data_IF_176137799263
#
_entry.id   IF_176137799263
#
_cell.length_a   1.000
_cell.length_b   1.000
_cell.length_c   1.000
_cell.angle_alpha   90.00
_cell.angle_beta   90.00
_cell.angle_gamma   90.00
#
_symmetry.space_group_name_H-M   'P 1'
#
loop_
_entity.id
_entity.type
_entity.pdbx_description
1 polymer ?
#
# COMPACT_ATOMS: atom_id res chain seq x y z
N UNK A 1 9.70 18.22 18.13
CA UNK A 1 9.28 17.41 17.00
C UNK A 1 10.55 16.99 16.29
N UNK A 2 11.35 15.92 16.31
CA UNK A 2 12.37 15.59 15.26
C UNK A 2 11.47 15.30 14.22
N UNK A 3 12.09 15.54 12.96
CA UNK A 3 12.19 14.89 11.87
C UNK A 3 12.72 13.53 11.75
N UNK A 4 12.17 12.49 11.83
CA UNK A 4 13.21 11.55 11.26
C UNK A 4 12.75 11.03 10.15
N UNK A 5 13.81 10.84 9.34
CA UNK A 5 13.66 10.61 8.23
C UNK A 5 13.78 8.84 7.88
N UNK A 6 12.62 8.33 7.62
CA UNK A 6 12.73 6.84 7.05
C UNK A 6 12.31 6.74 5.49
N UNK A 7 13.11 5.58 5.46
CA UNK A 7 12.98 4.69 4.56
C UNK A 7 12.83 3.01 4.09
N UNK A 8 11.73 2.98 3.83
CA UNK A 8 11.20 1.37 3.14
C UNK A 8 12.09 0.67 2.26
N UNK A 9 12.67 0.04 1.92
CA UNK A 9 13.00 -1.08 0.73
C UNK A 9 12.73 -2.43 0.79
N UNK A 10 12.10 -2.75 -0.47
CA UNK A 10 11.52 -4.10 -0.70
C UNK A 10 12.53 -4.71 -1.25
N UNK A 11 12.64 -6.04 -1.22
CA UNK A 11 14.15 -6.65 -2.19
C UNK A 11 13.20 -8.36 -2.92
N UNK A 12 14.02 -8.34 -4.23
CA UNK A 12 13.70 -9.47 -4.69
C UNK A 12 13.68 -10.78 -4.25
N UNK A 13 14.46 -11.01 -3.07
CA UNK A 13 14.02 -11.94 -2.02
C UNK A 13 13.11 -12.38 -0.85
N UNK A 14 11.93 -11.26 -1.07
CA UNK A 14 10.58 -10.79 -0.54
C UNK A 14 11.31 -10.46 0.61
N UNK A 15 12.47 -9.68 0.92
CA UNK A 15 12.56 -9.15 2.62
C UNK A 15 12.44 -7.73 2.01
N UNK A 16 12.01 -6.84 3.05
CA UNK A 16 11.94 -5.61 3.62
C UNK A 16 12.57 -5.27 4.71
N UNK A 17 13.73 -3.72 4.68
CA UNK A 17 13.97 -3.18 5.15
C UNK A 17 13.88 -2.00 5.36
N UNK A 18 14.19 -1.69 7.02
CA UNK A 18 13.59 -0.11 6.92
C UNK A 18 14.51 0.47 7.35
N UNK A 19 15.19 1.67 7.00
CA UNK A 19 16.39 2.64 7.73
C UNK A 19 15.40 3.56 8.15
N UNK A 20 16.55 4.23 8.94
CA UNK A 20 16.02 5.60 9.86
C UNK A 20 17.56 6.52 9.94
N UNK A 21 17.15 7.48 9.33
CA UNK A 21 18.28 8.53 9.36
C UNK A 21 18.41 9.13 11.04
N UNK A 22 19.71 9.03 11.68
CA UNK A 22 19.94 9.20 13.08
C UNK A 22 20.15 10.73 13.03
N UNK A 23 21.01 11.35 12.08
CA UNK A 23 20.77 12.97 12.58
C UNK A 23 20.44 13.34 11.22
N UNK A 24 19.30 14.50 11.16
CA UNK A 24 19.01 14.93 9.87
C UNK A 24 20.19 16.07 9.12
N UNK A 25 21.14 16.25 10.04
CA UNK A 25 22.64 16.74 9.59
C UNK A 25 23.66 15.93 8.73
N UNK A 26 23.74 14.85 8.92
CA UNK A 26 24.49 13.71 8.47
C UNK A 26 23.95 12.52 7.61
N UNK A 27 23.66 13.09 6.37
CA UNK A 27 22.33 12.57 5.19
C UNK A 27 23.03 11.05 5.17
N UNK A 28 24.48 10.64 5.67
CA UNK A 28 25.38 9.41 4.97
C UNK A 28 24.62 8.47 6.32
N UNK A 29 24.04 8.88 6.97
CA UNK A 29 24.58 8.10 8.68
C UNK A 29 22.84 7.33 8.15
N UNK A 30 22.55 6.31 7.66
CA UNK A 30 21.58 5.40 8.10
C UNK A 30 21.79 4.13 8.67
N UNK A 31 20.83 3.92 9.20
CA UNK A 31 20.79 2.75 10.33
C UNK A 31 19.45 1.88 9.93
N UNK A 32 19.73 0.60 9.99
CA UNK A 32 18.59 -0.34 9.65
C UNK A 32 18.18 -0.81 10.91
N UNK A 33 16.72 -0.21 10.98
CA UNK A 33 15.40 -0.38 11.84
C UNK A 33 14.71 -1.24 12.26
N UNK A 34 14.52 -2.22 11.09
CA UNK A 34 13.73 -3.07 11.14
C UNK A 34 14.14 -4.13 9.94
N UNK A 35 14.11 -5.37 9.70
CA UNK A 35 14.25 -6.04 8.63
C UNK A 35 13.30 -7.24 8.76
N UNK A 36 12.27 -7.85 7.79
CA UNK A 36 10.55 -8.49 8.02
C UNK A 36 10.82 -9.07 6.33
N UNK A 37 9.94 -9.84 6.28
CA UNK A 37 9.12 -10.57 5.57
C UNK A 37 7.76 -10.67 5.04
N UNK A 38 6.74 -10.13 4.10
CA UNK A 38 5.64 -9.88 3.94
C UNK A 38 4.43 -10.84 4.67
N UNK A 39 5.40 -12.31 4.64
CA UNK A 39 4.68 -13.33 5.26
C UNK A 39 4.35 -13.91 6.61
N UNK A 40 3.38 -13.63 7.34
CA UNK A 40 2.66 -13.87 9.04
C UNK A 40 3.48 -15.09 9.46
N UNK A 41 3.03 -16.26 8.08
CA UNK A 41 3.36 -17.56 9.00
C UNK A 41 4.47 -18.10 8.64
N UNK A 42 5.11 -18.20 9.90
CA UNK A 42 6.48 -19.02 10.41
C UNK A 42 6.74 -20.61 9.43
N UNK A 43 5.31 -20.83 9.14
CA UNK A 43 5.23 -22.08 8.52
C UNK A 43 5.01 -22.22 7.07
N UNK A 44 4.82 -20.75 6.96
CA UNK A 44 4.70 -20.74 5.18
C UNK A 44 5.41 -20.00 4.34
N UNK A 45 6.86 -19.84 5.08
CA UNK A 45 8.18 -19.18 5.25
C UNK A 45 8.58 -20.37 4.22
N UNK A 46 7.92 -21.65 3.64
CA UNK A 46 8.67 -22.54 3.11
C UNK A 46 9.05 -22.39 1.63
N UNK A 47 10.41 -21.57 1.36
CA UNK A 47 10.43 -21.23 -0.25
C UNK A 47 11.00 -19.78 -0.12
N UNK A 48 12.44 -19.63 -1.02
CA UNK A 48 12.48 -18.40 -1.59
C UNK A 48 12.12 -17.84 -2.62
N UNK A 49 11.04 -16.85 -2.40
CA UNK A 49 10.36 -16.02 -3.60
C UNK A 49 11.48 -15.30 -4.32
N UNK A 50 10.82 -15.55 -5.70
CA UNK A 50 11.05 -14.33 -6.66
C UNK A 50 10.62 -13.04 -6.64
N UNK A 51 10.41 -12.31 -6.30
CA UNK A 51 9.86 -11.47 -6.36
C UNK A 51 9.90 -10.32 -7.87
N UNK A 52 9.21 -9.95 -9.05
CA UNK A 52 9.32 -9.68 -10.04
C UNK A 52 9.00 -8.28 -9.50
N UNK A 53 8.47 -7.51 -8.98
CA UNK A 53 8.26 -6.43 -8.35
C UNK A 53 7.80 -5.84 -7.15
N UNK A 54 8.03 -5.07 -6.11
CA UNK A 54 7.04 -4.50 -5.19
C UNK A 54 6.57 -3.06 -5.19
N UNK A 55 5.60 -3.33 -4.51
CA UNK A 55 5.03 -1.72 -4.80
C UNK A 55 4.98 -1.11 -3.22
N UNK A 56 5.49 -0.40 -2.59
CA UNK A 56 5.27 0.36 -1.45
C UNK A 56 4.36 2.19 -2.12
N UNK A 57 4.03 2.64 -0.68
CA UNK A 57 3.02 3.57 -0.46
C UNK A 57 2.72 4.05 0.86
N UNK A 58 3.86 5.58 1.53
CA UNK A 58 3.04 5.52 2.45
C UNK A 58 1.99 6.17 3.30
N UNK A 59 1.42 6.22 4.26
CA UNK A 59 -0.14 7.62 4.46
C UNK A 59 0.98 8.87 4.93
N UNK A 60 0.17 9.62 3.39
CA UNK A 60 0.12 10.90 3.23
C UNK A 60 0.12 11.99 4.48
N UNK A 61 -0.06 11.82 5.72
CA UNK A 61 -0.63 12.85 6.65
C UNK A 61 -0.67 12.51 7.78
N UNK A 62 -0.38 13.21 9.21
CA UNK A 62 -0.09 14.60 9.15
C UNK A 62 0.88 14.53 10.67
N UNK A 63 1.31 15.79 10.57
CA UNK A 63 2.60 15.85 12.15
C UNK A 63 2.08 15.24 13.26
N UNK A 64 0.97 15.78 13.95
CA UNK A 64 0.36 15.67 15.27
C UNK A 64 -0.28 14.79 15.63
N UNK A 65 -0.64 13.82 14.73
CA UNK A 65 -1.13 12.32 15.36
C UNK A 65 -0.93 11.58 14.16
N UNK A 66 -0.56 10.55 14.08
CA UNK A 66 -0.43 8.91 14.20
C UNK A 66 0.56 8.21 13.87
N UNK A 67 0.56 7.16 13.64
CA UNK A 67 1.88 6.18 14.24
C UNK A 67 2.43 6.00 12.67
N UNK A 68 3.35 5.92 12.42
CA UNK A 68 3.85 6.20 11.09
C UNK A 68 3.57 4.48 10.03
N UNK A 69 2.67 5.11 9.05
CA UNK A 69 2.62 3.53 8.95
C UNK A 69 2.60 3.48 7.06
N UNK A 70 2.55 2.43 6.46
CA UNK A 70 2.57 2.35 4.88
C UNK A 70 2.16 1.07 4.35
N UNK A 71 1.73 0.82 3.33
CA UNK A 71 1.18 -0.69 2.56
C UNK A 71 2.64 -0.75 1.62
N UNK A 72 2.43 -2.08 1.35
CA UNK A 72 3.57 -2.80 0.54
C UNK A 72 2.69 -4.43 -0.12
N UNK A 73 2.93 -4.08 -1.05
CA UNK A 73 2.56 -5.77 -1.74
C UNK A 73 3.43 -6.43 -3.03
N UNK A 74 3.74 -7.19 -3.10
CA UNK A 74 4.75 -7.87 -3.66
C UNK A 74 3.93 -8.62 -5.03
N UNK A 75 4.46 -8.95 -6.64
CA UNK A 75 4.33 -9.53 -7.36
C UNK A 75 5.67 -10.69 -7.43
N UNK A 76 5.00 -11.72 -6.99
CA UNK A 76 6.04 -13.16 -6.71
C UNK A 76 5.94 -14.38 -7.27
N UNK A 77 6.12 -15.38 -7.68
CA UNK A 77 5.85 -16.58 -7.74
C UNK A 77 5.03 -17.57 -6.88
N UNK A 78 5.19 -16.95 -5.64
CA UNK A 78 5.36 -17.62 -4.17
C UNK A 78 3.80 -16.55 -3.73
N UNK A 79 2.68 -16.97 -3.65
CA UNK A 79 1.15 -16.61 -3.46
C UNK A 79 1.22 -15.56 -2.05
N UNK A 80 1.96 -16.76 -0.78
CA UNK A 80 2.27 -15.90 0.40
C UNK A 80 2.90 -14.66 0.94
N UNK A 81 3.29 -14.06 -0.27
CA UNK A 81 4.56 -12.79 -0.18
C UNK A 81 3.36 -11.51 -1.28
N UNK A 82 2.50 -12.18 -2.01
CA UNK A 82 1.78 -11.06 -2.41
C UNK A 82 0.72 -10.31 -1.89
N UNK A 83 0.14 -10.83 -0.89
CA UNK A 83 -0.93 -10.39 -0.37
C UNK A 83 -0.76 -8.58 0.04
N UNK A 84 -1.44 -8.03 -0.04
CA UNK A 84 -1.13 -6.15 0.23
C UNK A 84 -1.09 -6.14 1.83
N UNK A 85 -0.37 -5.82 2.18
CA UNK A 85 0.01 -5.37 4.31
C UNK A 85 -0.23 -4.29 4.22
N UNK A 86 -0.93 -3.30 5.58
CA UNK A 86 -0.56 -2.42 6.24
C UNK A 86 0.42 -2.52 7.10
N UNK A 87 1.37 -1.91 7.46
CA UNK A 87 2.19 -2.01 8.34
C UNK A 87 2.42 -0.37 9.17
N UNK A 88 2.08 -0.45 10.77
CA UNK A 88 1.88 0.13 11.57
C UNK A 88 3.46 0.09 12.01
N UNK A 89 4.21 1.56 12.74
CA UNK A 89 5.14 1.96 13.08
C UNK A 89 4.69 1.67 15.07
N UNK A 90 4.67 0.43 15.48
CA UNK A 90 4.65 0.55 17.49
C UNK A 90 5.43 1.21 18.06
N UNK A 91 4.97 2.08 18.74
CA UNK A 91 5.98 2.93 19.76
C UNK A 91 6.33 2.57 20.90
N UNK A 92 5.30 1.73 21.15
CA UNK A 92 5.47 1.41 22.50
C UNK A 92 6.80 0.26 22.74
N UNK A 93 6.39 -0.75 21.68
CA UNK A 93 7.38 -1.64 21.44
C UNK A 93 8.48 -1.65 20.11
N UNK A 94 8.72 -0.24 19.66
CA UNK A 94 9.69 0.36 19.30
C UNK A 94 9.64 -1.07 17.78
N UNK A 95 8.87 -1.23 17.19
CA UNK A 95 8.98 -2.14 15.75
C UNK A 95 7.93 -2.15 15.17
N UNK A 96 7.84 -2.55 13.84
CA UNK A 96 6.71 -2.58 12.98
C UNK A 96 6.01 -3.58 13.32
N UNK A 97 4.78 -3.76 12.86
CA UNK A 97 3.75 -4.85 12.84
C UNK A 97 2.58 -4.62 11.71
N UNK A 98 2.31 -5.39 11.51
CA UNK A 98 1.33 -5.58 10.12
C UNK A 98 -0.51 -5.47 11.05
N UNK A 99 -1.03 -4.32 10.76
CA UNK A 99 -2.41 -4.00 11.26
C UNK A 99 -3.57 -4.33 10.12
N UNK A 100 -2.92 -4.55 9.17
CA UNK A 100 -4.41 -4.74 8.24
C UNK A 100 -3.66 -5.74 6.69
N UNK A 101 -4.89 -6.59 6.27
CA UNK A 101 -4.27 -7.10 5.48
C UNK A 101 -5.22 -6.96 4.34
N UNK A 102 -5.32 -6.19 2.84
CA UNK A 102 -6.18 -5.61 2.00
C UNK A 102 -6.13 -6.89 0.82
N UNK A 103 -6.71 -8.12 1.38
CA UNK A 103 -7.50 -8.89 0.60
C UNK A 103 -8.43 -9.54 1.03
N UNK A 104 -9.50 -9.93 0.29
CA UNK A 104 -10.56 -10.56 0.79
C UNK A 104 -10.76 -12.04 1.19
N UNK A 105 -10.87 -12.96 1.70
CA UNK A 105 -10.86 -14.40 1.80
C UNK A 105 -10.84 -14.91 0.30
N UNK A 106 -9.96 -15.46 0.10
CA UNK A 106 -9.84 -15.93 -1.60
C UNK A 106 -8.28 -15.27 -2.39
N UNK A 107 -8.36 -13.88 -2.25
CA UNK A 107 -8.12 -12.49 -2.81
C UNK A 107 -6.19 -13.02 -2.47
N UNK A 108 -5.58 -13.58 -1.27
CA UNK A 108 -4.80 -13.44 -0.46
C UNK A 108 -3.18 -13.73 -1.34
N UNK A 109 -3.39 -14.19 -2.48
CA UNK A 109 -2.38 -14.83 -3.22
C UNK A 109 -2.34 -13.97 -4.38
N UNK A 110 -2.90 -12.81 -4.52
CA UNK A 110 -3.01 -12.33 -5.94
C UNK A 110 -1.77 -11.47 -5.99
N UNK A 111 -1.00 -11.21 -7.33
CA UNK A 111 0.08 -10.56 -7.37
C UNK A 111 -0.20 -8.92 -7.48
N UNK A 112 0.20 -7.91 -6.59
CA UNK A 112 0.01 -6.90 -6.78
C UNK A 112 1.39 -6.19 -7.37
N UNK A 113 0.78 -5.08 -8.23
CA UNK A 113 1.02 -4.79 -10.00
C UNK A 113 1.40 -3.53 -8.92
N UNK A 114 0.56 -2.70 -8.39
CA UNK A 114 0.67 -1.22 -8.08
C UNK A 114 0.32 -0.67 -6.19
N UNK A 115 0.53 -0.10 -6.11
CA UNK A 115 -0.30 0.12 -4.71
C UNK A 115 -0.36 1.71 -4.90
N UNK A 116 -1.40 2.12 -4.37
CA UNK A 116 -1.21 3.96 -3.78
C UNK A 116 -2.21 4.18 -2.82
N UNK A 117 -1.43 5.35 -1.39
CA UNK A 117 -2.18 5.34 -0.45
C UNK A 117 -3.02 7.01 -0.53
N UNK A 118 -3.86 7.31 -0.62
CA UNK A 118 -4.69 8.98 -0.72
C UNK A 118 -4.51 9.39 0.09
N UNK A 119 -3.87 10.67 -0.21
CA UNK A 119 -3.68 12.33 1.11
C UNK A 119 -5.65 12.08 1.94
N UNK A 120 -5.12 11.87 2.77
CA UNK A 120 -7.08 12.04 3.85
C UNK A 120 -7.16 14.05 4.28
N UNK A 121 -7.79 14.49 3.20
CA UNK A 121 -8.35 15.61 3.79
C UNK A 121 -9.31 15.50 4.51
N UNK A 122 -9.94 15.39 5.46
CA UNK A 122 -11.20 15.57 6.39
C UNK A 122 -12.08 14.12 6.15
N UNK A 123 -11.51 12.95 5.99
CA UNK A 123 -12.32 11.83 5.30
C UNK A 123 -11.97 11.27 6.57
N UNK A 124 -13.46 10.07 7.49
CA UNK A 124 -13.34 9.52 8.86
C UNK A 124 -12.64 8.41 8.33
N UNK A 125 -11.89 8.18 7.23
CA UNK A 125 -11.05 6.92 6.89
C UNK A 125 -9.90 6.85 5.69
N UNK A 126 -8.76 6.27 5.77
CA UNK A 126 -7.72 6.47 4.98
C UNK A 126 -8.67 5.68 3.81
N UNK A 127 -8.12 5.80 2.55
CA UNK A 127 -7.90 4.94 1.29
C UNK A 127 -6.71 4.50 0.65
N UNK A 128 -6.93 3.31 0.34
CA UNK A 128 -5.52 2.75 -0.24
C UNK A 128 -6.38 1.97 -1.85
N UNK A 129 -5.55 1.93 -2.79
CA UNK A 129 -5.90 1.92 -4.12
C UNK A 129 -4.93 0.74 -4.44
N UNK A 130 -5.36 -0.67 -4.76
CA UNK A 130 -4.40 -1.90 -5.12
C UNK A 130 -4.92 -2.55 -6.07
N UNK A 131 -3.65 -2.29 -7.25
CA UNK A 131 -3.79 -3.34 -8.62
C UNK A 131 -3.46 -4.31 -8.32
N UNK A 132 -4.29 -5.66 -8.51
CA UNK A 132 -3.96 -6.73 -8.87
C UNK A 132 -4.19 -7.18 -10.69
N UNK A 133 -3.91 -9.02 -10.43
CA UNK A 133 -4.67 -9.17 -11.62
C UNK A 133 -6.29 -9.20 -11.98
N UNK A 134 -7.03 -8.86 -10.86
CA UNK A 134 -8.04 -9.04 -11.06
C UNK A 134 -8.50 -7.30 -11.25
N UNK A 135 -7.79 -6.27 -11.27
CA UNK A 135 -8.32 -5.22 -11.46
C UNK A 135 -8.05 -4.29 -10.10
N UNK A 136 -8.03 -2.72 -10.10
CA UNK A 136 -8.18 -1.92 -9.04
C UNK A 136 -8.82 -1.90 -8.22
N UNK A 137 -8.63 -2.80 -7.13
CA UNK A 137 -9.59 -2.46 -5.65
C UNK A 137 -8.97 -1.50 -4.43
N UNK A 138 -10.40 -0.56 -4.42
CA UNK A 138 -10.26 0.30 -3.59
C UNK A 138 -10.56 0.32 -2.24
N UNK A 139 -10.22 0.82 -1.57
CA UNK A 139 -10.12 0.48 0.47
C UNK A 139 -10.26 1.00 1.02
N UNK A 140 -11.48 1.29 1.96
CA UNK A 140 -11.25 2.27 3.16
C UNK A 140 -10.68 1.45 4.24
N UNK A 141 -9.81 2.20 5.04
CA UNK A 141 -9.17 1.66 6.12
C UNK A 141 -9.79 2.52 7.45
N UNK A 142 -9.94 1.79 8.32
CA UNK A 142 -11.01 2.85 9.72
C UNK A 142 -9.36 3.24 10.20
N UNK A 143 -9.45 4.59 10.64
CA UNK A 143 -8.57 5.58 11.51
C UNK A 143 -8.28 5.13 13.21
N UNK A 144 -9.13 4.07 13.59
CA UNK A 144 -8.56 3.48 14.60
C UNK A 144 -8.33 1.79 14.94
N UNK A 145 -7.49 1.11 15.21
CA UNK A 145 -7.57 0.16 15.80
C UNK A 145 -8.57 -0.53 16.58
N UNK A 146 -9.34 -1.43 16.06
CA UNK A 146 -10.24 -2.31 17.18
C UNK A 146 -9.56 -2.98 18.01
N UNK A 147 -10.73 -3.61 19.29
CA UNK A 147 -10.28 -3.94 20.48
C UNK A 147 -8.96 -5.45 19.92
N UNK A 148 -8.93 -6.14 18.65
CA UNK A 148 -8.06 -6.52 18.59
C UNK A 148 -7.12 -6.00 18.30
N UNK A 149 -6.98 -4.74 17.89
CA UNK A 149 -5.70 -4.23 17.27
C UNK A 149 -5.50 -4.15 15.32
N UNK A 150 -6.10 -4.53 15.18
CA UNK A 150 -6.51 -4.53 13.77
C UNK A 150 -7.55 -3.37 13.20
N UNK A 151 -7.37 -2.75 12.08
CA UNK A 151 -7.87 -1.94 11.12
C UNK A 151 -8.97 -2.88 10.99
N UNK A 152 -10.43 -1.55 10.75
CA UNK A 152 -11.19 -1.85 9.83
C UNK A 152 -11.32 -2.23 8.48
N UNK A 153 -11.51 -3.12 7.73
CA UNK A 153 -11.09 -2.58 6.42
C UNK A 153 -12.72 -3.12 5.77
N UNK A 154 -12.80 -1.85 4.01
CA UNK A 154 -13.71 -2.15 4.20
C UNK A 154 -13.89 -2.19 2.37
N UNK A 155 -13.77 -3.20 1.14
CA UNK A 155 -13.15 -3.12 -0.04
C UNK A 155 -14.87 -2.52 -0.96
N UNK A 156 -14.52 -0.51 -1.01
CA UNK A 156 -15.36 -0.26 -1.29
C UNK A 156 -15.97 -0.12 -3.19
N UNK A 157 -14.78 -0.82 -3.78
CA UNK A 157 -14.93 -0.56 -5.71
C UNK A 157 -14.22 -1.62 -5.97
N UNK A 158 -14.08 -2.08 -7.01
CA UNK A 158 -13.33 -2.69 -7.71
C UNK A 158 -13.22 -1.99 -9.53
N UNK A 159 -12.45 -1.53 -9.78
CA UNK A 159 -12.30 -0.55 -10.97
C UNK A 159 -11.98 -1.58 -12.11
N UNK A 160 -12.56 -2.26 -13.14
CA UNK A 160 -12.59 -2.68 -14.12
C UNK A 160 -12.73 -1.80 -15.29
N UNK A 161 -12.02 -1.84 -16.08
CA UNK A 161 -11.84 -0.65 -16.90
C UNK A 161 -10.37 -0.96 -18.11
N UNK A 162 -9.09 -1.28 -17.27
CA UNK A 162 -8.27 -1.33 -17.86
C UNK A 162 -8.18 -2.92 -18.87
N UNK A 163 -7.57 -3.25 -19.78
CA UNK A 163 -7.52 -4.19 -20.76
C UNK A 163 -6.17 -4.78 -20.51
N UNK A 164 -5.46 -5.28 -19.37
CA UNK A 164 -4.58 -5.78 -18.74
C UNK A 164 -3.89 -5.41 -17.75
N UNK A 165 -2.74 -5.45 -17.13
CA UNK A 165 -1.78 -5.53 -15.96
C UNK A 165 -2.12 -3.90 -16.06
N UNK A 166 -2.35 -2.95 -14.55
CA UNK A 166 -2.26 -1.90 -14.18
C UNK A 166 -1.03 -1.60 -13.48
N UNK A 167 0.14 -0.93 -14.05
CA UNK A 167 1.75 -0.93 -13.88
C UNK A 167 1.62 0.31 -12.54
N UNK A 168 0.73 1.40 -12.69
CA UNK A 168 0.64 2.16 -11.98
C UNK A 168 -0.33 3.30 -11.00
N UNK A 169 -0.06 3.58 -10.30
CA UNK A 169 -1.25 4.16 -9.28
C UNK A 169 -1.10 5.62 -9.07
N UNK A 170 -1.35 6.81 -9.43
CA UNK A 170 -1.33 7.79 -8.17
C UNK A 170 -2.23 8.45 -7.92
N UNK A 171 -2.37 9.23 -6.69
CA UNK A 171 -3.56 10.13 -6.28
C UNK A 171 -3.52 11.47 -6.37
N UNK A 172 -4.09 12.07 -6.58
CA UNK A 172 -4.16 13.68 -6.70
C UNK A 172 -3.49 14.69 -5.60
N UNK A 173 -3.65 15.44 -5.48
CA UNK A 173 -3.04 15.93 -3.73
C UNK A 173 -4.26 16.11 -2.90
N UNK A 174 -5.65 16.20 -3.52
CA UNK A 174 -6.84 16.29 -2.24
C UNK A 174 -7.34 14.84 -1.86
N UNK A 175 -6.38 13.95 -3.09
CA UNK A 175 -7.17 12.43 -2.52
C UNK A 175 -8.09 11.63 -3.10
N UNK A 176 -9.01 12.56 -3.65
CA UNK A 176 -10.26 12.38 -4.50
C UNK A 176 -10.44 11.77 -5.73
N UNK A 177 -9.38 11.90 -6.75
CA UNK A 177 -8.81 11.77 -8.06
C UNK A 177 -7.97 10.72 -8.31
N UNK A 178 -8.11 9.77 -8.69
CA UNK A 178 -6.82 8.28 -8.54
C UNK A 178 -6.65 7.91 -10.08
N UNK A 179 -5.75 8.25 -10.60
CA UNK A 179 -4.77 8.41 -12.11
C UNK A 179 -3.99 6.93 -12.33
N UNK A 180 -4.31 5.86 -13.00
CA UNK A 180 -4.37 4.67 -13.40
C UNK A 180 -3.46 4.31 -14.75
N UNK A 181 -2.54 3.67 -15.04
CA UNK A 181 -1.70 3.62 -16.03
C UNK A 181 -1.60 2.22 -16.31
N UNK A 182 -2.25 1.23 -17.40
CA UNK A 182 -1.62 0.06 -17.90
C UNK A 182 -0.81 -0.30 -18.71
N UNK A 183 -1.08 -1.87 -19.05
CA UNK A 183 -0.76 -2.41 -20.48
C UNK A 183 -1.61 -1.77 -21.88
N UNK A 184 -2.94 -1.30 -21.28
CA UNK A 184 -3.63 -1.18 -22.49
C UNK A 184 -3.35 0.04 -23.52
N UNK A 185 -2.21 0.92 -23.20
CA UNK A 185 -1.46 2.38 -23.38
C UNK A 185 -2.84 3.61 -22.64
N UNK A 186 -3.69 3.20 -22.06
CA UNK A 186 -4.78 4.31 -21.29
C UNK A 186 -3.93 4.80 -19.95
N UNK A 187 -4.61 6.12 -20.36
CA UNK A 187 -4.39 6.65 -18.83
C UNK A 187 -5.83 6.55 -18.07
N UNK A 188 -6.24 6.25 -16.81
CA UNK A 188 -7.83 6.87 -16.55
C UNK A 188 -7.21 7.31 -15.36
N UNK A 189 -8.57 8.25 -15.26
CA UNK A 189 -8.91 8.69 -14.41
C UNK A 189 -10.55 8.62 -13.60
N UNK A 190 -10.41 8.12 -12.31
CA UNK A 190 -11.73 7.66 -11.33
C UNK A 190 -11.69 8.43 -10.27
N UNK A 191 -12.66 8.84 -9.80
CA UNK A 191 -13.75 9.60 -8.64
C UNK A 191 -14.39 9.07 -8.19
N UNK A 192 -15.15 9.01 -7.04
CA UNK A 192 -16.25 8.16 -6.18
C UNK A 192 -17.45 9.57 -6.31
N UNK A 193 -18.44 9.25 -6.52
CA UNK A 193 -19.52 10.18 -6.48
C UNK A 193 -19.54 10.23 -4.99
N UNK A 194 -21.16 11.12 -4.78
CA UNK A 194 -21.40 11.09 -3.39
C UNK A 194 -22.40 10.17 -3.36
N UNK A 195 -22.47 8.98 -3.86
CA UNK A 195 -22.96 7.72 -2.98
C UNK A 195 -21.91 7.17 -2.85
N UNK A 196 -20.80 7.32 -2.84
CA UNK A 196 -19.80 6.39 -2.49
C UNK A 196 -19.28 5.33 -3.90
N UNK A 197 -19.83 5.37 -4.86
CA UNK A 197 -19.64 4.89 -6.59
C UNK A 197 -18.29 5.10 -7.16
N UNK A 198 -17.43 4.44 -7.38
CA UNK A 198 -16.71 4.93 -7.98
C UNK A 198 -17.28 4.97 -10.23
N UNK A 199 -16.74 6.06 -10.82
CA UNK A 199 -16.35 6.18 -11.99
C UNK A 199 -15.72 6.59 -12.42
N UNK A 200 -15.08 6.33 -14.13
CA UNK A 200 -14.02 6.60 -14.61
C UNK A 200 -14.99 7.75 -15.71
N UNK A 201 -13.77 9.10 -14.92
CA UNK A 201 -14.37 10.67 -15.61
C UNK A 201 -13.76 10.82 -16.74
N UNK A 202 -12.79 10.40 -16.66
CA UNK A 202 -11.69 10.50 -18.30
C UNK A 202 -10.77 9.31 -18.49
N UNK A 203 -10.66 8.88 -19.92
CA UNK A 203 -9.72 8.60 -20.20
C UNK A 203 -8.75 9.20 -21.61
N UNK A 204 -7.52 8.78 -21.53
CA UNK A 204 -6.63 9.14 -22.09
C UNK A 204 -5.53 8.09 -23.10
N UNK A 205 -5.65 8.30 -24.40
CA UNK A 205 -4.84 7.24 -24.91
C UNK A 205 -3.19 7.69 -25.25
N UNK A 206 -2.32 6.90 -24.72
CA UNK A 206 -0.71 7.28 -25.21
C UNK A 206 -0.95 6.96 -26.68
N UNK A 207 -0.44 7.99 -27.51
CA UNK A 207 -0.63 7.65 -29.22
C UNK A 207 1.14 7.66 -29.66
#
# INVERSE_FOLDING_TARGET
>A
MSLQLSQVVAFADGHVKIYELQDPLELKRWQLQAEFQNVMDFLARSGKPSCVSASIAWNPQKPQSQRAAFVLGFNSDLPQFNSSKIWEFDETHQRWQPVAELALPGDEGDQVHALAWAPNIGRPYEVVAVATCKGIAIWHVGLNADVDGRLSLKKVALLSGHDGEVWQLDWDMSGMTLATVGSDRMVRLWQSNLNGVWDEQASIESN
#
